data_IF_346669021160
#
_entry.id   IF_346669021160
#
_cell.length_a   1.000
_cell.length_b   1.000
_cell.length_c   1.000
_cell.angle_alpha   90.00
_cell.angle_beta   90.00
_cell.angle_gamma   90.00
#
_symmetry.space_group_name_H-M   'P 1'
#
loop_
_entity.id
_entity.type
_entity.pdbx_description
1 polymer ?
#
# COMPACT_ATOMS: atom_id res chain seq x y z
N UNK A 1 -31.18 -7.08 24.90
CA UNK A 1 -30.75 -7.02 23.57
C UNK A 1 -29.49 -7.39 23.06
N UNK A 2 -28.94 -7.51 22.08
CA UNK A 2 -27.26 -7.79 21.68
C UNK A 2 -27.03 -6.25 22.09
N UNK A 3 -25.68 -6.44 22.49
CA UNK A 3 -24.75 -5.88 22.69
C UNK A 3 -24.46 -4.74 21.03
N UNK A 4 -24.60 -3.35 21.44
CA UNK A 4 -24.58 -2.56 20.52
C UNK A 4 -23.24 -2.47 19.77
N UNK A 5 -22.29 -3.17 20.14
CA UNK A 5 -20.80 -3.01 19.43
C UNK A 5 -21.08 -4.20 18.32
N UNK A 6 -21.81 -5.16 18.66
CA UNK A 6 -21.81 -6.70 17.65
C UNK A 6 -22.97 -6.20 16.53
N UNK A 7 -23.48 -4.90 16.07
CA UNK A 7 -23.97 -4.70 15.39
C UNK A 7 -23.82 -4.02 14.19
N UNK A 8 -22.28 -3.44 14.44
CA UNK A 8 -21.06 -2.40 13.60
C UNK A 8 -20.65 -3.50 12.61
N UNK A 9 -20.31 -2.81 11.24
CA UNK A 9 -19.36 -3.49 10.26
C UNK A 9 -17.92 -3.71 10.68
N UNK A 10 -17.36 -3.06 12.16
CA UNK A 10 -16.38 -3.50 12.21
C UNK A 10 -15.86 -4.72 13.11
N UNK A 11 -17.25 -5.79 13.57
CA UNK A 11 -17.02 -6.93 14.11
C UNK A 11 -17.68 -7.74 13.10
N UNK A 12 -17.30 -8.52 12.35
CA UNK A 12 -17.33 -9.57 11.56
C UNK A 12 -17.80 -10.75 12.73
N UNK A 13 -19.46 -11.17 12.16
CA UNK A 13 -19.61 -12.21 12.81
C UNK A 13 -19.60 -13.43 12.01
N UNK A 14 -18.26 -14.35 12.60
CA UNK A 14 -17.52 -16.07 12.29
C UNK A 14 -18.40 -16.59 12.63
N UNK A 15 -19.16 -17.59 11.75
CA UNK A 15 -19.24 -18.85 12.11
C UNK A 15 -18.73 -19.96 12.06
N UNK A 16 -18.00 -20.52 12.99
CA UNK A 16 -16.99 -21.90 13.29
C UNK A 16 -17.22 -23.22 13.94
N UNK A 17 -17.31 -24.31 13.07
CA UNK A 17 -17.39 -25.20 14.21
C UNK A 17 -16.37 -25.48 15.18
N UNK A 18 -16.76 -25.58 16.52
CA UNK A 18 -16.18 -26.28 17.72
C UNK A 18 -15.42 -27.54 17.71
N UNK A 19 -14.63 -27.83 18.40
CA UNK A 19 -14.16 -29.10 19.02
C UNK A 19 -15.35 -29.70 19.13
N UNK A 20 -15.98 -29.36 20.14
CA UNK A 20 -17.42 -30.31 20.61
C UNK A 20 -18.24 -30.69 19.05
N UNK A 21 -18.05 -30.33 18.73
CA UNK A 21 -18.89 -30.64 17.35
C UNK A 21 -19.87 -29.42 16.63
N UNK A 22 -20.62 -28.69 18.02
CA UNK A 22 -21.11 -27.53 17.41
C UNK A 22 -20.91 -26.41 16.97
N UNK A 23 -21.96 -25.69 16.31
CA UNK A 23 -21.40 -24.59 15.63
C UNK A 23 -22.02 -23.26 16.26
N UNK A 24 -20.47 -22.65 16.42
CA UNK A 24 -21.09 -21.46 17.58
C UNK A 24 -20.09 -20.06 16.74
N UNK A 25 -21.40 -18.91 16.90
CA UNK A 25 -21.23 -18.16 16.15
C UNK A 25 -20.17 -16.86 16.91
N UNK A 26 -18.79 -16.46 16.46
CA UNK A 26 -17.61 -15.70 17.11
C UNK A 26 -17.68 -14.32 16.46
N UNK A 27 -17.34 -13.25 17.61
CA UNK A 27 -17.10 -11.84 16.81
C UNK A 27 -15.89 -11.17 16.72
N UNK A 28 -15.28 -11.75 15.67
CA UNK A 28 -13.82 -10.71 15.34
C UNK A 28 -14.24 -9.73 14.57
N UNK A 29 -12.61 -8.63 14.94
CA UNK A 29 -12.92 -7.38 14.19
C UNK A 29 -12.29 -7.57 12.53
N UNK A 30 -13.10 -7.28 11.58
CA UNK A 30 -12.07 -7.07 10.34
C UNK A 30 -10.56 -6.70 10.41
N UNK A 31 -9.39 -7.42 9.70
CA UNK A 31 -8.22 -7.01 9.67
C UNK A 31 -8.45 -5.65 8.91
N UNK A 32 -8.33 -4.79 9.23
CA UNK A 32 -7.77 -3.73 8.75
C UNK A 32 -6.44 -3.26 8.18
N UNK A 33 -5.83 -4.22 8.03
CA UNK A 33 -4.67 -4.89 7.37
C UNK A 33 -5.05 -5.25 5.46
N UNK A 34 -5.46 -4.07 5.18
CA UNK A 34 -5.71 -4.44 3.69
C UNK A 34 -4.04 -4.21 2.76
N UNK A 35 -4.06 -4.03 1.40
CA UNK A 35 -3.05 -4.10 0.91
C UNK A 35 -2.14 -2.87 0.29
N UNK A 36 -1.49 -2.86 0.89
CA UNK A 36 -0.92 -1.34 0.01
C UNK A 36 -0.60 -1.00 -1.12
N UNK A 37 -1.07 0.32 -1.46
CA UNK A 37 -1.30 0.89 -2.59
C UNK A 37 -0.18 1.97 -3.52
N UNK A 38 -0.05 1.71 -4.55
CA UNK A 38 1.03 2.92 -5.67
C UNK A 38 0.43 3.97 -5.15
N UNK A 39 0.94 5.38 -4.90
CA UNK A 39 0.46 6.63 -5.02
C UNK A 39 0.24 6.96 -6.08
N UNK A 40 0.91 6.52 -7.21
CA UNK A 40 0.63 7.15 -8.69
C UNK A 40 -0.78 5.73 -9.59
N UNK A 41 -0.39 4.73 -9.77
CA UNK A 41 -1.43 3.78 -10.07
C UNK A 41 -2.51 3.27 -9.32
N UNK A 42 -2.05 3.00 -8.32
CA UNK A 42 -2.89 2.79 -7.06
C UNK A 42 -3.16 1.01 -7.03
N UNK A 43 -2.06 0.63 -7.60
CA UNK A 43 -2.09 -0.80 -8.01
C UNK A 43 -1.52 -1.16 -6.72
N UNK A 44 -1.55 -2.64 -6.27
CA UNK A 44 -1.52 -3.29 -5.14
C UNK A 44 0.48 -3.27 -4.93
N UNK A 45 0.62 -3.28 -3.94
CA UNK A 45 2.04 -3.39 -3.71
C UNK A 45 2.52 -4.86 -3.18
N UNK A 46 3.08 -5.53 -3.29
CA UNK A 46 3.02 -6.97 -3.03
C UNK A 46 3.90 -7.37 -2.48
N UNK A 47 5.13 -6.63 -2.32
CA UNK A 47 6.34 -6.56 -1.23
C UNK A 47 5.75 -5.92 0.13
N UNK A 48 5.19 -4.96 0.44
CA UNK A 48 4.82 -4.25 1.26
C UNK A 48 3.28 -4.57 2.33
N UNK A 49 3.45 -4.78 3.07
CA UNK A 49 2.45 -5.44 4.61
C UNK A 49 2.18 -3.75 5.05
N UNK A 50 0.70 -4.10 5.27
CA UNK A 50 0.47 -2.99 6.20
C UNK A 50 0.50 -3.47 7.67
N UNK A 51 1.00 -4.28 8.10
CA UNK A 51 1.79 -4.74 9.52
C UNK A 51 2.36 -5.48 9.76
N UNK A 52 3.47 -5.28 10.63
CA UNK A 52 4.65 -6.01 11.25
C UNK A 52 5.82 -5.17 10.97
N UNK A 53 6.79 -5.17 11.18
CA UNK A 53 8.59 -4.69 11.19
C UNK A 53 8.49 -3.70 10.24
N UNK A 54 9.36 -2.34 10.58
CA UNK A 54 9.73 -1.26 9.17
C UNK A 54 10.43 -2.38 8.02
N UNK A 55 11.04 -3.02 8.39
CA UNK A 55 11.92 -3.69 7.31
C UNK A 55 10.46 -4.28 6.03
N UNK A 56 9.44 -4.98 7.03
CA UNK A 56 8.15 -5.63 5.99
C UNK A 56 7.42 -4.39 5.34
N UNK A 57 7.40 -3.10 5.75
CA UNK A 57 6.88 -1.82 5.10
C UNK A 57 7.77 -1.28 4.15
N UNK A 58 8.88 -1.32 4.43
CA UNK A 58 9.80 -0.44 3.49
C UNK A 58 11.06 -1.30 2.68
N UNK A 59 11.06 -2.14 1.69
CA UNK A 59 11.72 -2.35 0.96
C UNK A 59 12.88 -1.27 0.56
N UNK A 60 14.01 -1.87 0.52
CA UNK A 60 15.36 -0.84 0.11
C UNK A 60 15.31 0.23 -0.69
N UNK A 61 14.37 -0.74 -1.82
CA UNK A 61 14.57 0.35 -3.64
C UNK A 61 14.40 1.61 -2.80
N UNK A 62 14.47 2.49 -3.92
CA UNK A 62 14.45 4.26 -3.50
C UNK A 62 12.70 3.73 -3.97
N UNK A 63 12.11 5.25 -3.12
CA UNK A 63 10.30 4.80 -3.22
C UNK A 63 9.79 3.75 -2.86
N UNK A 64 10.58 2.50 -2.20
CA UNK A 64 10.24 1.35 -1.43
C UNK A 64 8.77 1.92 -0.46
N UNK A 65 7.63 0.97 -0.81
CA UNK A 65 6.02 1.43 0.12
C UNK A 65 5.57 2.43 -0.47
N UNK A 66 5.96 3.16 -1.97
CA UNK A 66 5.37 4.26 -2.18
C UNK A 66 4.73 3.92 -3.45
N UNK A 67 5.92 3.57 -4.05
CA UNK A 67 5.84 3.83 -5.55
C UNK A 67 5.70 1.94 -6.05
N UNK A 68 5.29 1.58 -7.01
CA UNK A 68 5.45 0.08 -7.44
C UNK A 68 6.37 0.63 -8.20
N UNK A 69 7.14 -0.70 -8.94
CA UNK A 69 8.62 -1.05 -9.79
C UNK A 69 8.06 -0.64 -11.08
N UNK A 70 7.13 -0.54 -11.38
CA UNK A 70 6.46 0.13 -12.77
C UNK A 70 6.59 1.43 -12.82
N UNK A 71 6.18 2.01 -11.96
CA UNK A 71 6.15 3.71 -11.64
C UNK A 71 7.58 4.12 -11.23
N UNK A 72 7.95 3.88 -10.12
CA UNK A 72 9.62 3.78 -10.21
C UNK A 72 10.76 3.98 -11.92
N UNK A 73 10.16 2.92 -12.36
CA UNK A 73 11.42 2.61 -13.52
C UNK A 73 11.31 3.87 -14.28
N UNK A 74 9.88 4.61 -14.75
CA UNK A 74 9.54 5.52 -15.33
C UNK A 74 10.39 6.40 -14.28
N UNK A 75 10.22 7.02 -12.84
CA UNK A 75 10.42 8.07 -12.37
C UNK A 75 12.10 8.38 -12.84
N UNK A 76 12.83 7.33 -12.33
CA UNK A 76 13.99 6.38 -12.88
C UNK A 76 14.70 7.25 -14.39
N UNK A 77 13.95 6.82 -15.43
CA UNK A 77 14.17 7.34 -16.35
C UNK A 77 13.87 8.47 -16.56
N UNK A 78 12.99 9.42 -15.87
CA UNK A 78 13.02 10.66 -16.53
C UNK A 78 13.74 11.58 -15.61
N UNK A 79 13.99 11.28 -14.44
CA UNK A 79 15.36 11.98 -13.94
C UNK A 79 16.48 11.33 -14.37
N UNK A 80 17.17 10.66 -14.69
CA UNK A 80 17.89 10.20 -15.44
C UNK A 80 18.48 11.58 -16.71
N UNK A 81 16.88 11.59 -17.77
CA UNK A 81 17.22 13.09 -18.67
C UNK A 81 17.02 14.19 -18.41
N UNK A 82 16.16 14.20 -17.01
CA UNK A 82 16.71 15.61 -16.48
C UNK A 82 18.23 16.15 -16.06
N UNK A 83 18.76 15.21 -15.52
CA UNK A 83 20.00 15.13 -15.18
C UNK A 83 20.58 15.17 -15.92
N UNK A 84 20.83 15.00 -17.47
CA UNK A 84 21.42 14.77 -18.63
C UNK A 84 20.86 16.13 -19.12
N UNK A 85 20.12 16.92 -18.82
CA UNK A 85 19.80 18.20 -19.66
C UNK A 85 18.98 18.06 -20.45
N UNK A 86 18.54 16.31 -21.42
CA UNK A 86 17.77 16.28 -22.33
C UNK A 86 16.39 16.57 -22.20
N UNK A 87 15.63 17.28 -20.86
CA UNK A 87 14.74 17.43 -20.31
C UNK A 87 14.37 18.79 -19.66
N UNK A 88 13.55 19.37 -19.65
CA UNK A 88 13.47 20.05 -18.59
C UNK A 88 12.41 20.15 -17.38
N UNK A 89 12.55 20.22 -16.46
CA UNK A 89 10.96 19.77 -15.21
C UNK A 89 10.14 20.25 -15.25
N UNK A 90 9.79 20.88 -16.27
CA UNK A 90 8.38 21.39 -16.67
C UNK A 90 7.95 20.76 -18.01
N UNK A 91 8.96 19.75 -18.50
CA UNK A 91 8.61 18.54 -19.48
C UNK A 91 8.39 17.81 -18.79
N UNK A 92 8.30 17.01 -17.69
CA UNK A 92 7.82 16.03 -17.01
C UNK A 92 6.46 15.70 -16.77
N UNK A 93 6.01 14.68 -16.86
CA UNK A 93 4.34 14.32 -16.36
C UNK A 93 3.98 14.90 -15.03
N UNK A 94 2.87 15.97 -14.65
CA UNK A 94 2.94 16.24 -13.44
C UNK A 94 2.91 15.47 -12.40
N UNK A 95 2.22 14.17 -12.84
CA UNK A 95 2.41 13.19 -11.66
C UNK A 95 3.59 12.64 -11.08
N UNK A 96 4.74 12.94 -11.87
CA UNK A 96 5.82 12.03 -11.63
C UNK A 96 6.83 13.24 -11.24
N UNK A 97 6.26 14.40 -11.54
CA UNK A 97 7.53 15.63 -11.23
C UNK A 97 7.91 15.68 -9.98
N UNK A 98 7.28 15.68 -8.82
CA UNK A 98 7.55 15.21 -7.26
C UNK A 98 8.47 14.46 -6.97
N UNK A 99 8.23 13.34 -7.97
CA UNK A 99 9.00 12.14 -7.12
C UNK A 99 10.69 12.25 -8.03
N UNK A 100 11.04 12.95 -9.36
CA UNK A 100 11.74 13.50 -9.99
C UNK A 100 12.80 14.31 -9.80
N UNK A 101 11.94 15.41 -9.27
CA UNK A 101 12.88 16.27 -8.36
C UNK A 101 13.26 15.23 -6.84
N UNK A 102 12.81 15.17 -5.99
CA UNK A 102 13.22 13.75 -4.83
C UNK A 102 14.69 13.15 -5.50
N UNK A 103 14.86 12.52 -6.42
CA UNK A 103 15.80 12.01 -7.21
C UNK A 103 16.93 13.12 -7.66
N UNK A 104 16.43 14.62 -8.21
CA UNK A 104 17.30 15.44 -8.76
C UNK A 104 18.54 16.07 -7.74
N UNK A 105 17.39 16.25 -6.48
CA UNK A 105 17.65 17.07 -5.19
C UNK A 105 18.87 16.22 -4.89
#
# INVERSE_FOLDING_TARGET
MPNTKNRSTSMRKVKRRVPSGESREYYSRRSGAGAAHCAVCKGALKAVQSTGPKSSRRPERKFGGVLCHKCQKIVVVEASRVKEKAKSMDDVDIIYRKYVEGIVK
#
